data_IF_512240389927
#
_entry.id   IF_512240389927
#
_cell.length_a   1.000
_cell.length_b   1.000
_cell.length_c   1.000
_cell.angle_alpha   90.00
_cell.angle_beta   90.00
_cell.angle_gamma   90.00
#
_symmetry.space_group_name_H-M   'P 1'
#
loop_
_entity.id
_entity.type
_entity.pdbx_description
1 polymer ?
#
# COMPACT_ATOMS: atom_id res chain seq x y z
N UNK A 1 10.88 45.77 46.27
CA UNK A 1 12.55 44.49 46.96
C UNK A 1 13.06 43.57 46.36
N UNK A 2 14.02 42.95 45.75
CA UNK A 2 15.19 43.65 44.81
C UNK A 2 15.22 43.08 44.13
N UNK A 3 15.56 42.77 42.88
CA UNK A 3 16.45 42.15 41.87
C UNK A 3 16.52 40.64 41.77
N UNK A 4 16.52 40.32 40.23
CA UNK A 4 16.18 40.70 38.81
C UNK A 4 17.68 40.26 38.47
N UNK A 5 18.13 38.90 38.00
CA UNK A 5 19.18 38.76 37.03
C UNK A 5 18.75 38.18 35.73
N UNK A 6 19.04 38.29 34.71
CA UNK A 6 19.26 37.50 33.02
C UNK A 6 20.74 36.89 33.08
N UNK A 7 20.63 35.39 32.82
CA UNK A 7 21.80 34.92 31.88
C UNK A 7 21.24 34.68 31.04
N UNK A 8 21.78 34.95 29.49
CA UNK A 8 21.57 34.42 28.49
C UNK A 8 23.03 33.74 27.83
N UNK A 9 23.04 32.16 27.41
CA UNK A 9 24.21 32.17 26.97
C UNK A 9 23.93 31.14 25.83
N UNK A 10 23.82 31.43 24.94
CA UNK A 10 23.30 30.88 23.36
C UNK A 10 24.70 29.58 23.43
N UNK A 11 25.05 28.69 22.60
CA UNK A 11 25.50 27.67 21.56
C UNK A 11 25.27 27.30 21.03
N UNK A 12 25.49 27.97 19.31
CA UNK A 12 25.01 26.97 18.07
C UNK A 12 26.25 26.07 17.98
N UNK A 13 26.54 24.76 16.95
CA UNK A 13 27.65 24.70 16.59
C UNK A 13 26.91 23.61 15.69
N UNK A 14 26.79 24.28 13.90
CA UNK A 14 26.51 23.52 12.90
C UNK A 14 27.72 22.41 12.44
N UNK A 15 27.60 21.38 11.77
CA UNK A 15 28.59 21.07 11.06
C UNK A 15 28.16 20.35 10.22
N UNK A 16 27.85 20.28 8.67
CA UNK A 16 27.85 19.61 7.30
C UNK A 16 29.11 18.83 7.11
N UNK A 17 28.44 17.50 6.74
CA UNK A 17 29.51 16.89 5.81
C UNK A 17 28.87 16.36 4.46
N UNK A 18 29.51 17.09 3.55
CA UNK A 18 29.18 17.13 1.79
C UNK A 18 30.03 16.47 1.12
N UNK A 19 30.81 15.22 0.99
CA UNK A 19 31.46 14.97 -0.11
C UNK A 19 31.16 13.49 -0.66
N UNK A 20 30.51 13.77 -1.65
CA UNK A 20 30.82 11.90 -2.28
C UNK A 20 30.73 12.43 -3.98
N UNK A 21 31.32 11.85 -4.66
CA UNK A 21 31.14 12.16 -6.39
C UNK A 21 31.78 11.01 -7.14
N UNK A 22 31.19 11.03 -8.25
CA UNK A 22 30.97 9.79 -8.48
C UNK A 22 31.82 9.39 -9.60
N UNK A 23 32.19 7.76 -10.14
CA UNK A 23 32.68 7.40 -11.41
C UNK A 23 31.50 6.21 -11.64
N UNK A 24 30.88 5.84 -12.85
CA UNK A 24 31.13 6.06 -14.11
C UNK A 24 32.48 4.86 -14.50
N UNK A 25 32.48 4.19 -14.91
CA UNK A 25 33.50 3.64 -15.87
C UNK A 25 32.43 2.24 -16.92
N UNK A 26 32.96 1.88 -17.80
CA UNK A 26 32.35 1.44 -19.14
C UNK A 26 32.79 1.53 -20.09
N UNK A 27 32.68 0.59 -21.05
CA UNK A 27 33.17 -0.69 -21.01
C UNK A 27 34.05 -1.25 -22.11
N UNK A 28 34.87 -2.33 -22.14
CA UNK A 28 35.72 -3.26 -23.22
C UNK A 28 36.23 -4.26 -22.65
N UNK A 29 35.98 -5.57 -23.22
CA UNK A 29 36.14 -6.40 -24.76
C UNK A 29 36.29 -7.98 -24.63
N UNK A 30 36.49 -8.46 -25.57
CA UNK A 30 36.03 -8.95 -26.99
C UNK A 30 35.77 -9.86 -27.17
N UNK A 31 34.92 -10.17 -28.79
CA UNK A 31 34.64 -11.26 -29.27
C UNK A 31 34.13 -11.48 -30.41
N UNK A 32 34.27 -11.88 -31.90
CA UNK A 32 33.65 -11.63 -32.79
C UNK A 32 33.90 -12.83 -34.36
N UNK A 33 33.24 -13.47 -35.03
CA UNK A 33 33.42 -14.00 -35.86
C UNK A 33 33.37 -15.68 -35.94
N UNK A 34 32.70 -16.68 -36.46
CA UNK A 34 31.39 -15.79 -37.61
C UNK A 34 30.72 -17.43 -37.85
N UNK A 35 29.53 -17.37 -37.92
CA UNK A 35 28.52 -18.12 -38.94
C UNK A 35 28.20 -19.54 -38.47
N UNK A 36 26.91 -19.36 -38.78
CA UNK A 36 26.44 -20.72 -38.85
C UNK A 36 24.34 -20.41 -39.04
N UNK A 37 24.43 -20.64 -40.77
CA UNK A 37 22.62 -20.10 -40.94
C UNK A 37 21.78 -21.13 -40.90
N UNK A 38 20.56 -20.52 -40.29
CA UNK A 38 19.27 -21.35 -40.64
C UNK A 38 18.35 -20.71 -40.66
N UNK A 39 17.19 -21.09 -41.07
CA UNK A 39 16.14 -20.22 -41.92
C UNK A 39 14.94 -19.58 -41.02
N UNK A 40 14.63 -18.69 -41.18
CA UNK A 40 13.77 -17.85 -40.28
C UNK A 40 12.38 -18.43 -40.44
N UNK A 41 12.04 -18.52 -39.11
CA UNK A 41 11.01 -18.50 -38.66
C UNK A 41 10.03 -17.43 -38.26
N UNK A 42 9.16 -16.78 -38.75
CA UNK A 42 8.67 -15.93 -38.85
C UNK A 42 7.73 -15.64 -37.25
N UNK A 43 8.40 -15.77 -36.11
CA UNK A 43 7.97 -15.40 -35.19
C UNK A 43 7.07 -14.16 -34.76
N UNK A 44 6.18 -14.55 -34.42
CA UNK A 44 5.42 -13.24 -34.14
C UNK A 44 5.44 -12.34 -33.15
N UNK A 45 7.05 -11.85 -32.82
CA UNK A 45 7.04 -10.91 -31.80
C UNK A 45 6.47 -9.73 -31.68
N UNK A 46 4.88 -10.42 -30.83
CA UNK A 46 4.06 -9.32 -30.16
C UNK A 46 4.79 -8.84 -28.83
N UNK A 47 5.83 -7.67 -29.44
CA UNK A 47 5.91 -7.21 -28.30
C UNK A 47 5.63 -6.84 -26.98
N UNK A 48 5.89 -7.00 -26.12
CA UNK A 48 5.31 -7.31 -24.75
C UNK A 48 4.33 -6.00 -24.20
N UNK A 49 3.09 -6.66 -24.36
CA UNK A 49 2.09 -5.33 -24.37
C UNK A 49 2.28 -4.94 -22.97
N UNK A 50 2.67 -3.19 -22.90
CA UNK A 50 3.38 -2.63 -21.64
C UNK A 50 1.94 -2.61 -20.65
N UNK A 51 2.04 -3.42 -19.79
CA UNK A 51 0.66 -3.51 -18.56
C UNK A 51 0.52 -2.25 -18.72
N UNK A 52 -1.01 -2.04 -18.65
CA UNK A 52 -1.37 -0.45 -18.93
C UNK A 52 -1.82 -0.10 -16.96
N UNK A 53 -0.86 -0.30 -15.82
CA UNK A 53 -1.56 -0.68 -14.75
C UNK A 53 -2.37 -1.15 -14.14
N UNK A 54 -3.49 -0.52 -13.17
CA UNK A 54 -4.65 -1.25 -13.15
C UNK A 54 -5.45 0.17 -13.02
N UNK A 55 -6.68 0.01 -13.96
CA UNK A 55 -7.43 0.80 -13.87
C UNK A 55 -8.74 1.15 -13.17
N UNK A 56 -8.60 1.56 -12.15
CA UNK A 56 -10.16 2.11 -11.18
C UNK A 56 -11.62 1.92 -11.64
N UNK A 57 -11.25 2.42 -12.85
CA UNK A 57 -12.72 2.83 -13.82
C UNK A 57 -13.20 1.40 -14.92
N UNK A 58 -12.10 0.63 -14.62
CA UNK A 58 -12.42 -0.76 -15.09
C UNK A 58 -13.18 -2.25 -13.81
N UNK A 59 -13.55 -0.87 -12.76
CA UNK A 59 -13.85 -1.77 -11.63
C UNK A 59 -15.86 -1.99 -11.48
N UNK A 60 -16.47 -2.94 -12.03
CA UNK A 60 -17.87 -2.21 -11.84
C UNK A 60 -18.30 -1.76 -10.17
N UNK A 61 -19.19 -0.68 -10.53
CA UNK A 61 -19.77 -0.26 -9.34
C UNK A 61 -20.99 -1.43 -8.90
N UNK A 62 -21.02 -1.45 -7.55
CA UNK A 62 -21.54 -2.51 -6.52
C UNK A 62 -22.82 -1.74 -6.58
N UNK A 63 -24.25 -2.51 -6.68
CA UNK A 63 -25.48 -2.41 -6.50
C UNK A 63 -26.40 -3.07 -5.39
N UNK A 64 -24.98 -3.30 -4.86
CA UNK A 64 -25.36 -3.87 -3.23
C UNK A 64 -26.30 -3.06 -2.14
N UNK A 65 -27.31 -3.04 -1.79
CA UNK A 65 -27.93 -2.22 -0.95
C UNK A 65 -26.61 -2.53 0.75
N UNK A 66 -26.34 -1.63 0.77
CA UNK A 66 -24.76 -0.80 2.14
C UNK A 66 -25.96 -0.78 3.24
N UNK A 67 -25.79 -0.92 4.52
CA UNK A 67 -26.33 -0.43 6.11
C UNK A 67 -25.45 1.26 5.75
N UNK A 68 -25.91 1.04 7.33
CA UNK A 68 -25.25 2.34 7.88
C UNK A 68 -23.77 2.53 7.82
N UNK A 69 -22.96 3.57 7.63
CA UNK A 69 -21.26 3.51 8.08
C UNK A 69 -20.68 3.32 9.34
N UNK A 70 -19.79 2.89 9.64
CA UNK A 70 -19.07 1.55 8.71
C UNK A 70 -19.69 0.81 8.32
N UNK A 71 -19.70 0.60 7.10
CA UNK A 71 -20.45 -0.35 6.85
C UNK A 71 -19.78 -2.05 7.06
N UNK A 72 -19.13 -2.19 7.51
CA UNK A 72 -18.93 -3.86 8.20
C UNK A 72 -18.41 -3.58 9.24
N UNK A 73 -19.00 -4.58 10.18
CA UNK A 73 -19.11 -4.61 11.93
C UNK A 73 -18.13 -5.94 11.67
N UNK A 74 -16.77 -5.81 13.02
CA UNK A 74 -16.19 -7.20 13.20
C UNK A 74 -16.85 -8.04 13.28
N UNK A 75 -16.12 -9.53 13.08
CA UNK A 75 -17.03 -10.90 13.05
C UNK A 75 -16.75 -11.03 14.74
N UNK A 76 -18.09 -12.11 15.06
CA UNK A 76 -18.42 -12.38 16.73
C UNK A 76 -17.04 -12.89 17.38
N UNK A 77 -17.20 -12.57 18.56
CA UNK A 77 -15.83 -13.14 19.05
C UNK A 77 -14.39 -11.80 18.86
N UNK A 78 -14.71 -10.61 18.26
CA UNK A 78 -13.98 -9.51 17.80
C UNK A 78 -14.48 -8.32 18.02
N UNK A 79 -13.72 -7.58 18.83
CA UNK A 79 -13.81 -6.04 19.30
C UNK A 79 -12.98 -5.07 19.55
N UNK A 80 -13.39 -3.95 18.91
CA UNK A 80 -12.53 -2.61 18.89
C UNK A 80 -12.17 -2.21 20.56
N UNK A 81 -13.40 -2.51 21.14
CA UNK A 81 -13.51 -1.92 22.92
C UNK A 81 -12.34 -1.90 23.87
N UNK A 82 -11.74 -0.65 23.89
CA UNK A 82 -10.59 -0.26 24.67
C UNK A 82 -9.49 -0.15 23.55
N UNK A 83 -9.92 0.08 22.41
CA UNK A 83 -8.99 0.01 21.38
C UNK A 83 -9.03 1.62 20.59
N UNK A 84 -8.27 2.68 19.91
CA UNK A 84 -8.64 3.37 18.77
C UNK A 84 -9.10 2.89 17.62
N UNK A 85 -10.12 3.99 17.30
CA UNK A 85 -10.92 3.93 16.83
C UNK A 85 -10.67 5.37 15.75
N UNK A 86 -10.73 5.55 14.23
CA UNK A 86 -10.22 7.07 13.48
C UNK A 86 -11.98 7.12 12.96
N UNK A 87 -13.05 7.69 12.40
CA UNK A 87 -13.60 8.33 11.66
C UNK A 87 -13.62 9.62 10.84
N UNK A 88 -13.39 9.60 9.43
CA UNK A 88 -13.69 11.01 8.60
C UNK A 88 -14.45 10.92 7.69
N UNK A 89 -15.01 12.25 7.43
CA UNK A 89 -16.11 12.22 6.55
C UNK A 89 -15.31 12.44 4.77
N UNK A 90 -14.52 12.89 5.16
CA UNK A 90 -13.30 12.94 3.92
C UNK A 90 -12.41 13.08 3.86
N UNK A 91 -11.37 11.69 3.55
CA UNK A 91 -10.23 11.60 3.54
C UNK A 91 -9.78 10.83 2.41
N UNK A 92 -8.28 10.59 2.23
CA UNK A 92 -7.91 9.39 0.80
C UNK A 92 -7.02 8.44 1.85
N UNK A 93 -7.46 7.35 0.86
CA UNK A 93 -5.84 6.30 1.80
C UNK A 93 -6.04 5.34 0.07
N UNK A 94 -4.57 5.07 0.40
CA UNK A 94 -3.42 4.04 -1.01
C UNK A 94 -4.06 2.87 -0.70
N UNK A 95 -4.06 2.37 -1.42
CA UNK A 95 -4.61 0.86 -2.01
C UNK A 95 -3.33 0.55 -3.22
N UNK A 96 -2.78 -0.97 -2.66
CA UNK A 96 -1.31 -0.99 -3.55
C UNK A 96 -2.09 -2.34 -4.47
N UNK A 97 -1.75 -2.56 -5.92
CA UNK A 97 -2.34 -3.14 -6.57
C UNK A 97 -1.36 -3.21 -7.79
N UNK A 98 -0.67 -4.11 -8.17
CA UNK A 98 0.97 -4.09 -8.97
C UNK A 98 1.91 -3.82 -8.39
N UNK A 99 1.76 -3.56 -7.23
CA UNK A 99 2.80 -2.82 -6.66
C UNK A 99 2.79 -0.88 -6.59
N UNK A 100 1.68 -0.45 -7.09
CA UNK A 100 1.49 1.21 -7.29
C UNK A 100 0.15 1.52 -6.41
N UNK A 101 0.37 2.38 -5.79
CA UNK A 101 -0.49 2.90 -5.14
C UNK A 101 -1.74 3.74 -5.35
N UNK A 102 -3.07 3.04 -5.47
CA UNK A 102 -4.05 3.74 -5.99
C UNK A 102 -4.91 4.20 -5.24
N UNK A 103 -5.28 5.60 -5.19
CA UNK A 103 -5.66 6.42 -4.03
C UNK A 103 -7.20 6.72 -3.97
N UNK A 104 -7.61 6.45 -3.15
CA UNK A 104 -9.32 6.20 -3.16
C UNK A 104 -9.56 7.10 -2.18
N UNK A 105 -10.74 8.16 -2.49
CA UNK A 105 -11.13 9.18 -1.31
C UNK A 105 -12.16 8.80 -1.20
N UNK A 106 -12.82 9.07 -0.05
CA UNK A 106 -14.39 9.57 0.52
C UNK A 106 -14.12 9.36 2.30
N UNK A 107 -15.00 8.51 2.75
CA UNK A 107 -15.25 8.14 4.39
C UNK A 107 -14.45 7.59 4.60
N UNK A 108 -13.88 7.50 5.86
CA UNK A 108 -12.77 6.43 6.14
C UNK A 108 -13.33 6.20 7.53
N UNK A 109 -13.47 5.00 7.75
CA UNK A 109 -13.04 4.21 9.12
C UNK A 109 -12.55 3.94 9.73
N UNK A 110 -11.53 3.43 10.51
CA UNK A 110 -10.02 2.74 10.90
C UNK A 110 -9.88 2.65 12.34
N UNK A 111 -10.01 1.14 12.53
CA UNK A 111 -10.38 0.53 14.16
C UNK A 111 -8.91 -0.49 14.46
N UNK A 112 -8.20 -0.48 15.22
CA UNK A 112 -7.63 -1.55 16.32
C UNK A 112 -9.01 -2.39 16.75
N UNK A 113 -8.75 -3.57 16.72
CA UNK A 113 -9.30 -4.73 17.41
C UNK A 113 -8.33 -5.91 17.58
N UNK A 114 -9.32 -6.43 18.74
CA UNK A 114 -8.68 -7.93 19.44
C UNK A 114 -9.43 -9.24 19.34
N UNK A 115 -9.22 -10.20 19.62
CA UNK A 115 -10.01 -10.95 20.21
C UNK A 115 -10.66 -10.97 21.52
N UNK A 116 -12.45 -10.63 21.94
CA UNK A 116 -12.87 -11.22 23.07
C UNK A 116 -12.37 -12.34 24.07
N UNK A 117 -12.59 -12.02 25.80
CA UNK A 117 -12.05 -13.23 26.23
C UNK A 117 -12.54 -14.44 26.00
N UNK A 118 -11.23 -15.54 26.11
CA UNK A 118 -11.62 -16.50 25.73
C UNK A 118 -11.98 -17.09 24.13
N UNK A 119 -11.39 -16.56 23.43
CA UNK A 119 -11.27 -16.64 21.84
C UNK A 119 -9.87 -16.90 21.23
N UNK A 120 -9.62 -17.62 20.53
CA UNK A 120 -7.86 -17.88 20.30
C UNK A 120 -8.13 -16.98 18.67
N UNK A 121 -6.82 -16.03 18.72
CA UNK A 121 -6.72 -15.24 17.45
C UNK A 121 -6.61 -16.32 16.22
N UNK A 122 -6.96 -15.96 15.35
CA UNK A 122 -6.88 -16.67 14.23
C UNK A 122 -6.89 -15.80 12.74
N UNK A 123 -5.88 -15.10 12.32
CA UNK A 123 -5.45 -14.62 11.33
C UNK A 123 -6.47 -15.11 9.42
N UNK A 124 -6.79 -15.94 9.59
CA UNK A 124 -6.88 -16.51 8.34
C UNK A 124 -8.71 -16.39 8.63
N UNK A 125 -9.28 -16.85 10.00
CA UNK A 125 -10.52 -16.86 10.49
C UNK A 125 -11.01 -15.43 10.09
N UNK A 126 -10.34 -14.61 10.88
CA UNK A 126 -10.63 -12.95 10.26
C UNK A 126 -10.34 -12.68 8.97
N UNK A 127 -9.38 -12.71 8.42
CA UNK A 127 -9.42 -12.68 6.44
C UNK A 127 -10.39 -13.55 5.74
N UNK A 128 -11.23 -14.60 6.13
CA UNK A 128 -11.60 -15.52 5.38
C UNK A 128 -13.33 -14.46 5.89
N UNK A 129 -13.74 -13.93 7.22
CA UNK A 129 -14.42 -13.20 7.18
C UNK A 129 -14.78 -12.30 7.04
N UNK A 130 -13.76 -11.35 6.38
CA UNK A 130 -13.52 -9.80 5.86
C UNK A 130 -13.52 -10.41 4.26
N UNK A 131 -12.99 -11.31 3.76
CA UNK A 131 -13.79 -11.57 2.23
C UNK A 131 -14.96 -11.68 2.20
N UNK A 132 -15.50 -12.44 2.72
CA UNK A 132 -16.92 -12.87 2.77
C UNK A 132 -17.86 -11.32 2.79
N UNK A 133 -17.90 -10.64 4.06
CA UNK A 133 -18.62 -9.58 3.61
C UNK A 133 -18.02 -8.44 2.28
N UNK A 134 -16.93 -8.31 2.45
CA UNK A 134 -16.63 -7.22 1.15
C UNK A 134 -17.55 -8.47 0.07
N UNK A 135 -17.46 -9.34 -0.33
CA UNK A 135 -17.97 -10.06 -1.42
C UNK A 135 -19.02 -9.75 -1.18
N UNK A 136 -20.06 -9.81 -0.14
CA UNK A 136 -21.66 -9.85 0.00
C UNK A 136 -21.70 -8.27 -0.24
N UNK A 137 -21.12 -7.51 0.27
CA UNK A 137 -21.28 -5.95 -0.62
C UNK A 137 -20.82 -5.91 -2.03
N UNK A 138 -20.88 -7.12 -2.65
CA UNK A 138 -20.49 -6.66 -4.03
C UNK A 138 -19.39 -6.08 -4.83
N UNK A 139 -18.16 -6.14 -3.78
CA UNK A 139 -16.83 -6.01 -3.65
C UNK A 139 -15.99 -6.98 -4.40
N UNK A 140 -15.11 -6.55 -5.49
CA UNK A 140 -13.94 -7.37 -6.45
C UNK A 140 -12.70 -7.56 -6.18
N UNK A 141 -12.33 -8.58 -6.12
CA UNK A 141 -10.84 -8.81 -5.04
C UNK A 141 -10.08 -8.61 -6.62
N UNK A 142 -9.21 -7.70 -6.34
CA UNK A 142 -8.37 -7.04 -7.39
C UNK A 142 -6.92 -7.05 -7.49
N UNK A 143 -6.51 -7.64 -6.31
CA UNK A 143 -4.82 -7.81 -5.67
C UNK A 143 -4.75 -8.78 -4.24
N UNK A 144 -3.92 -9.27 -4.34
CA UNK A 144 -3.20 -10.08 -2.88
C UNK A 144 -2.05 -9.93 -2.37
N UNK A 145 -1.54 -9.51 -3.17
CA UNK A 145 0.07 -8.58 -2.91
C UNK A 145 0.40 -7.95 -1.07
N UNK A 146 1.67 -8.02 -0.66
CA UNK A 146 1.86 -7.48 -0.04
C UNK A 146 2.17 -5.97 -0.13
N UNK A 147 1.92 -4.52 0.91
CA UNK A 147 2.22 -3.87 1.00
C UNK A 147 4.10 -3.44 0.92
N UNK A 148 4.71 -2.94 0.04
CA UNK A 148 5.68 -2.34 0.45
C UNK A 148 6.62 -2.10 1.82
#
# INVERSE_FOLDING_TARGET
MKIATRTALTLALLMALAACKPNQDSPANVGDAPEASAAAGTGNDAAPSADKGFDIESVPESTAVLGEFPYITLPAGYSSSGYDTETKDFARFPFWVKGEPQWVEGRMYLATFATEAGKSVSKHEVRKNFEALVQQMGGQKISEEKIP
#
